data_IF_077943435851
#
_entry.id   IF_077943435851
#
_cell.length_a   1.000
_cell.length_b   1.000
_cell.length_c   1.000
_cell.angle_alpha   90.00
_cell.angle_beta   90.00
_cell.angle_gamma   90.00
#
_symmetry.space_group_name_H-M   'P 1'
#
loop_
_entity.id
_entity.type
_entity.pdbx_description
1 polymer ?
#
# COMPACT_ATOMS: atom_id res chain seq x y z
N UNK A 1 -50.48 34.48 63.98
CA UNK A 1 -51.33 33.72 63.68
C UNK A 1 -50.71 32.86 62.35
N UNK A 2 -50.98 31.73 62.46
CA UNK A 2 -50.36 31.09 60.91
C UNK A 2 -51.39 30.57 59.85
N UNK A 3 -51.23 31.11 58.79
CA UNK A 3 -52.47 30.51 57.96
C UNK A 3 -51.98 29.58 57.30
N UNK A 4 -52.94 28.16 56.94
CA UNK A 4 -52.68 26.95 56.58
C UNK A 4 -52.58 26.95 55.19
N UNK A 5 -52.03 26.52 53.95
CA UNK A 5 -52.06 26.90 53.03
C UNK A 5 -52.38 25.49 52.22
N UNK A 6 -53.87 24.96 51.93
CA UNK A 6 -54.11 23.36 51.67
C UNK A 6 -53.85 23.40 50.25
N UNK A 7 -53.18 21.89 49.92
CA UNK A 7 -52.91 22.23 48.34
C UNK A 7 -53.67 21.02 47.51
N UNK A 8 -54.20 21.22 46.88
CA UNK A 8 -55.42 20.70 45.94
C UNK A 8 -54.71 19.62 44.70
N UNK A 9 -54.15 18.78 44.66
CA UNK A 9 -53.85 17.64 43.73
C UNK A 9 -54.87 17.63 42.52
N UNK A 10 -54.47 17.76 41.67
CA UNK A 10 -54.93 17.27 40.03
C UNK A 10 -55.19 16.01 40.33
N UNK A 11 -56.27 16.03 39.60
CA UNK A 11 -56.51 14.54 39.26
C UNK A 11 -56.18 14.01 37.52
N UNK A 12 -55.70 12.90 37.61
CA UNK A 12 -54.89 12.24 36.47
C UNK A 12 -56.28 12.08 35.64
N UNK A 13 -57.00 12.61 34.74
CA UNK A 13 -57.43 11.47 33.50
C UNK A 13 -56.74 10.22 32.96
N UNK A 14 -57.68 9.39 33.20
CA UNK A 14 -56.58 8.02 32.43
C UNK A 14 -57.35 8.27 30.83
N UNK A 15 -56.46 8.45 30.25
CA UNK A 15 -56.41 7.59 28.49
C UNK A 15 -56.31 6.48 28.48
N UNK A 16 -57.94 5.74 28.32
CA UNK A 16 -57.51 4.46 27.86
C UNK A 16 -56.90 3.87 26.54
N UNK A 17 -55.56 3.31 26.36
CA UNK A 17 -55.23 3.50 24.92
C UNK A 17 -55.78 1.97 24.28
N UNK A 18 -56.62 1.89 23.57
CA UNK A 18 -57.49 0.47 22.79
C UNK A 18 -55.65 0.25 21.87
N UNK A 19 -55.24 -0.90 22.86
CA UNK A 19 -54.35 -1.47 22.16
C UNK A 19 -55.01 -2.43 20.79
N UNK A 20 -54.16 -1.94 20.06
CA UNK A 20 -54.61 -2.59 18.02
C UNK A 20 -54.28 -4.05 18.52
N UNK A 21 -54.47 -5.08 18.55
CA UNK A 21 -53.82 -6.02 18.02
C UNK A 21 -53.18 -5.83 16.88
N UNK A 22 -52.06 -5.97 16.66
CA UNK A 22 -51.28 -6.39 15.18
C UNK A 22 -50.90 -7.36 15.41
N UNK A 23 -51.87 -8.53 14.16
CA UNK A 23 -51.54 -9.43 13.64
C UNK A 23 -50.22 -9.79 13.82
N UNK A 24 -49.50 -10.70 14.60
CA UNK A 24 -48.25 -11.15 14.02
C UNK A 24 -48.18 -12.01 12.76
N UNK A 25 -47.93 -11.23 11.57
CA UNK A 25 -47.55 -12.08 10.28
C UNK A 25 -46.29 -12.84 11.14
N UNK A 26 -46.64 -14.42 10.56
CA UNK A 26 -46.05 -14.98 10.78
C UNK A 26 -45.06 -15.36 9.66
N UNK A 27 -43.31 -14.55 10.18
CA UNK A 27 -42.47 -15.08 9.40
C UNK A 27 -42.06 -16.32 9.11
N UNK A 28 -42.91 -16.41 7.58
CA UNK A 28 -42.63 -17.96 7.12
C UNK A 28 -41.25 -17.32 6.44
N UNK A 29 -40.14 -18.17 7.09
CA UNK A 29 -38.75 -18.37 6.68
C UNK A 29 -38.57 -18.93 4.81
N UNK A 30 -38.46 -17.78 4.19
CA UNK A 30 -37.98 -17.80 2.61
C UNK A 30 -37.19 -19.08 2.63
N UNK A 31 -37.16 -20.47 2.04
CA UNK A 31 -36.71 -21.38 1.89
C UNK A 31 -34.75 -20.52 1.71
N UNK A 32 -34.24 -21.37 2.72
CA UNK A 32 -32.82 -20.67 2.67
C UNK A 32 -32.49 -21.25 1.28
N UNK A 33 -31.97 -20.00 0.52
CA UNK A 33 -31.50 -20.50 -0.71
C UNK A 33 -29.80 -20.79 -0.66
N UNK A 34 -28.90 -21.89 0.27
CA UNK A 34 -28.19 -22.47 0.64
C UNK A 34 -27.23 -22.97 -0.71
N UNK A 35 -26.19 -22.24 -1.45
CA UNK A 35 -24.91 -23.24 -1.89
C UNK A 35 -23.57 -23.39 -1.29
N UNK A 36 -23.44 -24.19 -1.25
CA UNK A 36 -22.93 -24.91 0.08
C UNK A 36 -20.70 -24.81 -1.38
N UNK A 37 -21.29 -25.03 -2.93
CA UNK A 37 -20.30 -25.16 -3.67
C UNK A 37 -19.11 -23.80 -3.60
N UNK A 38 -17.94 -23.84 -3.38
CA UNK A 38 -17.39 -22.63 -4.08
C UNK A 38 -17.13 -22.66 -5.01
N UNK A 39 -17.18 -20.66 -5.76
CA UNK A 39 -16.74 -20.41 -6.60
C UNK A 39 -15.60 -21.23 -7.73
N UNK A 40 -15.93 -21.50 -8.57
CA UNK A 40 -14.84 -22.05 -9.74
C UNK A 40 -14.03 -20.94 -10.48
N UNK A 41 -12.45 -21.24 -10.32
CA UNK A 41 -11.99 -20.17 -11.40
C UNK A 41 -11.09 -20.51 -12.10
N UNK A 42 -11.29 -20.05 -13.24
CA UNK A 42 -11.10 -20.77 -14.67
C UNK A 42 -9.89 -20.02 -15.54
N UNK A 43 -8.71 -20.10 -14.97
CA UNK A 43 -7.39 -19.50 -15.44
C UNK A 43 -6.46 -21.02 -15.91
N UNK A 44 -5.47 -20.68 -16.53
CA UNK A 44 -4.11 -21.82 -16.93
C UNK A 44 -3.51 -21.62 -15.47
N UNK A 45 -2.75 -22.79 -15.07
CA UNK A 45 -2.46 -22.66 -13.81
C UNK A 45 -0.94 -22.19 -14.00
N UNK A 46 -0.42 -22.14 -14.98
CA UNK A 46 0.79 -21.86 -16.10
C UNK A 46 0.51 -21.02 -16.64
N UNK A 47 1.59 -19.72 -17.13
CA UNK A 47 1.31 -18.96 -18.70
C UNK A 47 2.53 -18.48 -18.60
N UNK A 48 2.56 -18.48 -19.47
CA UNK A 48 4.08 -18.03 -20.27
C UNK A 48 3.70 -16.25 -21.44
N UNK A 49 4.29 -14.90 -20.95
CA UNK A 49 4.04 -13.91 -21.38
C UNK A 49 5.50 -13.40 -21.97
N UNK A 50 5.21 -12.86 -23.19
CA UNK A 50 7.15 -12.36 -23.57
C UNK A 50 7.27 -10.84 -23.23
N UNK A 51 6.64 -10.34 -22.72
CA UNK A 51 6.56 -8.69 -22.21
C UNK A 51 6.71 -8.86 -20.51
N UNK A 52 7.18 -8.10 -19.72
CA UNK A 52 7.33 -7.85 -18.38
C UNK A 52 5.92 -7.27 -18.10
N UNK A 53 5.42 -5.96 -19.01
CA UNK A 53 4.10 -6.14 -18.88
C UNK A 53 2.81 -6.55 -19.40
N UNK A 54 1.98 -7.44 -18.84
CA UNK A 54 1.11 -8.07 -19.28
C UNK A 54 -0.34 -8.23 -18.64
N UNK A 55 -1.39 -8.16 -18.85
CA UNK A 55 -2.68 -8.49 -18.46
C UNK A 55 -3.16 -9.94 -17.81
N UNK A 56 -3.75 -10.13 -16.90
CA UNK A 56 -3.79 -11.38 -16.16
C UNK A 56 -5.31 -11.34 -16.82
N UNK A 57 -5.72 -12.61 -17.56
CA UNK A 57 -7.17 -12.52 -17.81
C UNK A 57 -7.61 -14.04 -17.30
N UNK A 58 -8.92 -14.05 -16.62
CA UNK A 58 -9.72 -15.35 -16.31
C UNK A 58 -10.89 -15.27 -16.19
N UNK A 59 -11.61 -16.48 -15.91
CA UNK A 59 -13.11 -16.38 -15.35
C UNK A 59 -13.46 -16.94 -14.18
N UNK A 60 -14.61 -16.61 -13.09
CA UNK A 60 -15.19 -17.01 -12.26
C UNK A 60 -16.26 -17.46 -12.66
N UNK A 61 -16.66 -18.52 -12.60
CA UNK A 61 -18.21 -19.77 -12.65
C UNK A 61 -19.30 -19.56 -10.81
N UNK A 62 -20.10 -19.16 -11.23
CA UNK A 62 -20.70 -19.56 -9.62
C UNK A 62 -22.35 -19.80 -9.95
N UNK A 63 -23.55 -20.30 -8.74
CA UNK A 63 -24.79 -19.83 -9.22
C UNK A 63 -24.74 -18.35 -7.98
N UNK A 64 -24.06 -17.96 -7.34
CA UNK A 64 -23.95 -16.62 -7.05
C UNK A 64 -23.71 -15.48 -8.20
N UNK A 65 -24.40 -14.61 -8.20
CA UNK A 65 -24.22 -13.54 -9.12
C UNK A 65 -23.11 -12.25 -8.63
N UNK A 66 -23.05 -12.63 -7.19
CA UNK A 66 -22.21 -12.06 -6.20
C UNK A 66 -20.71 -12.76 -5.90
N UNK A 67 -19.67 -12.49 -6.29
CA UNK A 67 -18.19 -12.91 -6.29
C UNK A 67 -17.37 -11.79 -6.22
N UNK A 68 -16.96 -11.80 -4.91
CA UNK A 68 -15.78 -10.86 -4.28
C UNK A 68 -14.14 -12.15 -4.79
N UNK A 69 -13.66 -11.15 -5.84
CA UNK A 69 -12.44 -11.65 -5.95
C UNK A 69 -11.03 -10.82 -5.63
N UNK A 70 -10.20 -11.30 -5.42
CA UNK A 70 -8.78 -11.19 -4.67
C UNK A 70 -8.01 -11.51 -5.94
N UNK A 71 -6.67 -10.76 -6.20
CA UNK A 71 -5.47 -11.29 -6.50
C UNK A 71 -4.60 -10.72 -5.66
N UNK A 72 -3.76 -11.34 -5.20
CA UNK A 72 -2.36 -11.60 -4.13
C UNK A 72 -3.17 -10.08 -3.01
N UNK A 73 -4.23 -10.36 -2.82
CA UNK A 73 -4.85 -9.30 -1.55
C UNK A 73 -5.66 -8.38 -2.34
N UNK A 74 -5.45 -8.25 -3.19
CA UNK A 74 -6.43 -6.54 -3.84
C UNK A 74 -7.37 -6.98 -4.29
N UNK A 75 -8.33 -6.47 -3.94
CA UNK A 75 -10.02 -6.52 -4.83
C UNK A 75 -9.93 -6.01 -6.33
N UNK A 76 -10.42 -7.29 -6.95
CA UNK A 76 -10.59 -7.41 -8.27
C UNK A 76 -12.00 -7.35 -8.85
N UNK A 77 -12.21 -6.38 -9.88
CA UNK A 77 -13.75 -6.43 -10.01
C UNK A 77 -14.13 -7.74 -11.33
N UNK A 78 -15.07 -8.46 -11.08
CA UNK A 78 -15.51 -9.39 -12.10
C UNK A 78 -16.40 -8.88 -12.60
N UNK A 79 -16.57 -8.85 -13.79
CA UNK A 79 -17.64 -8.47 -15.19
C UNK A 79 -18.25 -9.16 -15.35
N UNK A 80 -19.68 -9.85 -15.66
CA UNK A 80 -20.38 -10.96 -16.44
C UNK A 80 -18.92 -12.69 -16.32
N UNK A 81 -18.55 -12.66 -15.46
CA UNK A 81 -17.78 -13.58 -15.20
C UNK A 81 -16.47 -13.82 -15.73
N UNK A 82 -16.14 -12.69 -15.93
CA UNK A 82 -14.50 -12.84 -16.66
C UNK A 82 -13.85 -11.32 -15.32
N UNK A 83 -12.43 -11.72 -15.67
CA UNK A 83 -11.59 -10.25 -14.71
C UNK A 83 -10.55 -9.86 -15.52
N UNK A 84 -9.72 -8.81 -15.82
CA UNK A 84 -8.90 -8.62 -16.06
C UNK A 84 -7.82 -7.75 -14.71
N UNK A 85 -6.73 -8.07 -15.19
CA UNK A 85 -5.91 -7.23 -14.24
C UNK A 85 -4.39 -7.33 -15.23
N UNK A 86 -4.24 -5.93 -15.25
CA UNK A 86 -2.95 -5.27 -16.20
C UNK A 86 -1.60 -5.73 -15.06
N UNK A 87 -0.51 -6.43 -15.02
CA UNK A 87 0.66 -6.50 -14.04
C UNK A 87 1.95 -6.41 -14.51
N UNK A 88 2.71 -6.06 -13.76
CA UNK A 88 4.42 -5.67 -14.64
C UNK A 88 5.00 -6.74 -13.28
N UNK A 89 6.17 -7.22 -14.02
CA UNK A 89 6.83 -8.31 -13.68
C UNK A 89 8.27 -7.57 -13.30
N UNK A 90 8.68 -7.47 -12.34
CA UNK A 90 10.13 -6.68 -12.24
C UNK A 90 11.27 -7.70 -12.55
N UNK A 91 11.15 -8.45 -12.26
CA UNK A 91 12.09 -9.62 -12.47
C UNK A 91 11.82 -10.61 -13.25
N UNK A 92 12.26 -11.02 -14.68
CA UNK A 92 11.69 -11.58 -15.69
C UNK A 92 12.49 -13.03 -15.63
N UNK A 93 13.08 -13.20 -14.60
CA UNK A 93 14.24 -14.42 -14.51
C UNK A 93 13.31 -15.03 -13.40
N UNK A 94 12.19 -14.79 -12.72
CA UNK A 94 11.67 -15.26 -11.52
C UNK A 94 9.98 -15.30 -11.89
N UNK A 95 9.91 -16.76 -11.47
CA UNK A 95 8.77 -17.23 -12.13
C UNK A 95 7.77 -16.58 -11.00
N UNK A 96 7.03 -15.50 -11.33
CA UNK A 96 5.86 -15.09 -10.80
C UNK A 96 4.75 -16.21 -10.31
N UNK A 97 4.43 -16.06 -8.60
CA UNK A 97 3.10 -17.07 -8.22
C UNK A 97 2.26 -15.75 -7.61
N UNK A 98 0.80 -15.64 -8.51
CA UNK A 98 0.11 -15.51 -8.40
C UNK A 98 -1.32 -15.91 -7.75
N UNK A 99 -1.38 -15.14 -6.11
CA UNK A 99 -2.86 -15.99 -5.37
C UNK A 99 -3.76 -15.33 -5.70
N UNK A 100 -5.11 -16.09 -6.40
CA UNK A 100 -6.56 -15.59 -6.76
C UNK A 100 -7.43 -16.61 -5.65
N UNK A 101 -8.17 -15.43 -4.95
CA UNK A 101 -8.72 -16.37 -4.26
C UNK A 101 -10.50 -15.91 -4.58
N UNK A 102 -11.42 -16.43 -5.01
CA UNK A 102 -12.98 -16.16 -5.08
C UNK A 102 -13.68 -16.70 -4.08
N UNK A 103 -14.63 -15.46 -3.42
CA UNK A 103 -15.82 -16.02 -2.40
C UNK A 103 -16.98 -15.55 -2.70
N UNK A 104 -18.28 -16.59 -2.61
CA UNK A 104 -19.22 -16.04 -3.03
C UNK A 104 -20.52 -15.24 -1.99
N UNK A 105 -21.29 -15.27 -2.30
CA UNK A 105 -22.30 -14.09 -1.09
C UNK A 105 -22.60 -15.20 0.03
N UNK A 106 -22.13 -16.59 0.02
CA UNK A 106 -22.39 -17.63 1.18
C UNK A 106 -21.50 -17.49 1.93
N UNK A 107 -20.11 -17.39 1.36
CA UNK A 107 -18.69 -17.38 2.06
C UNK A 107 -18.54 -18.60 1.62
N UNK A 108 -18.55 -19.87 0.99
CA UNK A 108 -17.80 -19.94 0.06
C UNK A 108 -16.23 -19.79 -0.45
N UNK A 109 -15.57 -19.94 -0.53
CA UNK A 109 -14.22 -19.58 -0.64
C UNK A 109 -13.42 -21.03 -2.00
N UNK A 110 -12.77 -20.21 -2.69
CA UNK A 110 -11.51 -20.90 -3.84
C UNK A 110 -10.57 -20.02 -3.54
N UNK A 111 -9.44 -21.41 -3.87
CA UNK A 111 -8.01 -20.55 -4.04
C UNK A 111 -6.69 -21.19 -5.20
N UNK A 112 -6.43 -20.36 -6.07
CA UNK A 112 -5.74 -20.80 -6.98
C UNK A 112 -4.63 -20.05 -7.15
N UNK A 113 -3.47 -20.99 -7.35
CA UNK A 113 -2.18 -20.04 -7.41
C UNK A 113 -1.81 -20.40 -9.35
N UNK A 114 -1.37 -19.20 -9.45
CA UNK A 114 -1.29 -18.78 -11.12
C UNK A 114 0.38 -19.14 -11.29
N UNK A 115 1.20 -19.53 -11.88
CA UNK A 115 2.58 -19.01 -12.47
C UNK A 115 2.80 -18.57 -13.26
N UNK A 116 3.10 -17.74 -13.80
CA UNK A 116 3.88 -16.62 -14.71
C UNK A 116 4.86 -16.93 -14.95
N UNK A 117 5.73 -16.96 -16.23
CA UNK A 117 7.11 -17.22 -16.77
C UNK A 117 6.65 -15.79 -17.92
N UNK A 118 8.26 -14.76 -17.65
CA UNK A 118 8.46 -14.12 -18.56
C UNK A 118 9.85 -14.70 -19.60
N UNK A 119 9.47 -14.66 -20.67
CA UNK A 119 10.34 -15.10 -21.67
C UNK A 119 10.64 -13.87 -22.56
N UNK A 120 10.95 -13.10 -22.52
CA UNK A 120 11.30 -12.13 -23.40
C UNK A 120 12.13 -12.55 -24.72
N UNK A 121 11.71 -11.37 -25.66
CA UNK A 121 12.83 -11.42 -27.08
C UNK A 121 13.89 -11.58 -26.96
N UNK A 122 15.08 -11.86 -27.48
CA UNK A 122 16.47 -11.62 -27.33
C UNK A 122 16.39 -10.04 -27.45
N UNK A 123 15.72 -9.33 -28.56
CA UNK A 123 15.97 -8.51 -29.17
C UNK A 123 14.82 -7.32 -28.32
N UNK A 124 14.15 -7.36 -27.12
CA UNK A 124 13.74 -7.14 -26.31
C UNK A 124 14.40 -6.60 -24.64
N UNK A 125 15.47 -8.00 -24.89
CA UNK A 125 16.12 -7.34 -23.51
C UNK A 125 17.24 -6.37 -23.22
N UNK A 126 17.52 -6.18 -24.94
CA UNK A 126 18.55 -5.36 -24.99
C UNK A 126 18.25 -3.79 -25.11
N UNK A 127 16.35 -3.18 -25.51
CA UNK A 127 15.89 -1.99 -25.45
C UNK A 127 15.29 -1.21 -23.94
N UNK A 128 15.26 -2.30 -23.04
CA UNK A 128 14.68 -2.16 -21.55
C UNK A 128 15.25 -1.65 -20.34
N UNK A 129 16.39 -1.69 -20.65
CA UNK A 129 17.69 -1.55 -19.81
C UNK A 129 18.86 -0.96 -19.97
N UNK A 130 19.12 0.04 -20.73
CA UNK A 130 20.61 0.77 -20.51
C UNK A 130 21.04 0.77 -19.04
N UNK A 131 21.66 0.02 -18.70
CA UNK A 131 22.66 0.15 -17.50
C UNK A 131 22.59 1.54 -17.04
N UNK A 132 21.99 1.85 -16.22
CA UNK A 132 22.35 3.08 -15.38
C UNK A 132 23.55 3.79 -15.25
N UNK A 133 24.48 4.58 -16.37
CA UNK A 133 25.81 4.30 -15.99
C UNK A 133 26.78 5.79 -15.76
N UNK A 134 25.89 5.98 -14.62
CA UNK A 134 26.18 7.56 -13.89
C UNK A 134 27.55 7.90 -14.49
N UNK A 135 28.91 7.32 -14.55
CA UNK A 135 29.93 7.81 -14.90
C UNK A 135 30.35 8.36 -16.05
N UNK A 136 29.30 8.15 -17.14
CA UNK A 136 29.06 8.52 -18.61
C UNK A 136 28.48 9.99 -18.43
N UNK A 137 27.91 10.37 -17.46
CA UNK A 137 27.36 11.71 -17.46
C UNK A 137 28.75 12.44 -16.89
N UNK A 138 28.62 13.81 -17.55
CA UNK A 138 29.57 14.55 -16.74
C UNK A 138 28.54 15.71 -16.58
N UNK A 139 28.46 16.64 -15.68
CA UNK A 139 27.47 17.83 -15.04
C UNK A 139 28.39 18.78 -13.81
N UNK A 140 28.49 19.85 -14.41
CA UNK A 140 29.36 20.15 -13.28
C UNK A 140 28.92 20.31 -12.22
N UNK A 141 29.83 20.72 -11.01
CA UNK A 141 29.34 20.63 -10.07
C UNK A 141 28.26 22.06 -9.44
N UNK A 142 26.83 21.82 -8.62
CA UNK A 142 26.11 22.59 -8.08
C UNK A 142 26.02 23.05 -6.54
N UNK A 143 26.96 23.74 -6.25
CA UNK A 143 26.74 24.05 -4.55
C UNK A 143 24.89 24.45 -4.11
N UNK A 144 23.99 24.69 -4.98
CA UNK A 144 22.71 24.65 -4.49
C UNK A 144 21.88 23.68 -5.07
N UNK A 145 23.05 22.72 -5.11
CA UNK A 145 21.95 21.16 -4.92
C UNK A 145 22.30 20.49 -3.90
N UNK A 146 21.28 20.23 -3.09
CA UNK A 146 21.38 19.24 -2.10
C UNK A 146 20.84 17.77 -2.26
N UNK A 147 21.23 16.58 -1.61
CA UNK A 147 20.75 15.19 -1.82
C UNK A 147 20.42 14.44 -0.60
N UNK A 148 19.51 14.08 0.19
CA UNK A 148 19.18 13.33 1.16
C UNK A 148 18.68 11.96 0.67
N UNK A 149 19.31 10.85 0.94
CA UNK A 149 19.19 9.35 0.60
C UNK A 149 19.66 8.54 1.41
N UNK A 150 18.54 8.00 1.25
CA UNK A 150 18.23 7.11 2.42
C UNK A 150 17.59 5.48 1.89
N UNK A 151 18.26 4.74 2.50
CA UNK A 151 17.92 3.16 1.73
C UNK A 151 17.83 2.14 3.10
N UNK A 152 16.78 1.51 3.23
CA UNK A 152 16.67 0.60 4.10
C UNK A 152 15.69 -0.54 3.18
N UNK A 153 17.23 -1.80 4.12
CA UNK A 153 17.13 -3.43 2.92
C UNK A 153 16.58 -4.40 4.06
N UNK A 154 17.60 -3.82 5.65
CA UNK A 154 16.86 -5.00 6.42
C UNK A 154 16.52 -4.12 7.73
N UNK A 155 15.33 -4.23 8.22
CA UNK A 155 14.60 -3.99 9.59
C UNK A 155 14.78 -4.57 10.74
N UNK A 156 14.29 -3.90 12.00
CA UNK A 156 14.20 -4.85 12.59
C UNK A 156 13.38 -6.07 13.40
N UNK A 157 12.15 -5.13 12.69
CA UNK A 157 10.91 -5.43 13.12
C UNK A 157 9.65 -6.03 11.87
N UNK A 158 10.46 -5.74 10.67
CA UNK A 158 9.94 -6.27 9.37
C UNK A 158 10.54 -6.95 8.61
N UNK A 159 9.70 -7.34 7.50
CA UNK A 159 10.61 -8.45 6.40
C UNK A 159 11.65 -7.67 5.81
N UNK A 160 12.15 -7.62 4.69
CA UNK A 160 13.09 -6.84 4.09
C UNK A 160 13.13 -6.47 3.02
N UNK A 161 13.88 -5.22 2.41
CA UNK A 161 13.54 -4.72 1.14
C UNK A 161 14.28 -5.35 0.61
N UNK A 162 14.52 -6.05 -0.37
CA UNK A 162 15.45 -6.53 -1.34
C UNK A 162 16.03 -5.67 -2.54
N UNK A 163 17.53 -5.26 -1.93
CA UNK A 163 18.19 -4.23 -3.22
C UNK A 163 18.04 -3.08 -2.54
N UNK A 164 17.16 -2.61 -1.88
CA UNK A 164 17.25 -1.17 -1.09
C UNK A 164 18.22 -0.27 -0.70
N UNK A 165 19.28 -1.01 -0.52
CA UNK A 165 20.40 -0.23 -0.11
C UNK A 165 21.19 -0.22 -1.32
N UNK A 166 21.23 -1.12 -2.45
CA UNK A 166 22.40 -1.18 -3.34
C UNK A 166 21.24 0.38 -4.30
N UNK A 167 19.99 0.12 -4.29
CA UNK A 167 19.65 1.21 -4.70
C UNK A 167 19.78 2.99 -4.50
N UNK A 168 19.61 2.77 -3.49
CA UNK A 168 20.59 4.03 -2.48
C UNK A 168 21.74 4.25 -2.68
N UNK A 169 22.68 3.80 -2.53
CA UNK A 169 24.01 3.81 -3.45
C UNK A 169 24.38 3.86 -4.91
N UNK A 170 23.61 3.44 -5.36
CA UNK A 170 23.12 3.85 -7.19
C UNK A 170 23.06 5.21 -7.38
N UNK A 171 22.00 5.50 -6.11
CA UNK A 171 21.19 6.96 -6.91
C UNK A 171 22.37 8.13 -6.03
N UNK A 172 22.92 7.74 -5.17
CA UNK A 172 24.45 8.37 -4.63
C UNK A 172 25.09 8.98 -5.51
N UNK A 173 26.05 7.94 -6.87
CA UNK A 173 26.41 7.35 -7.80
C UNK A 173 25.61 9.06 -9.01
N UNK A 174 24.18 8.45 -8.90
CA UNK A 174 23.80 9.65 -9.45
C UNK A 174 23.52 11.37 -9.00
N UNK A 175 23.38 11.05 -7.75
CA UNK A 175 23.24 12.54 -7.07
C UNK A 175 24.68 13.36 -7.98
N UNK A 176 25.52 12.87 -7.27
CA UNK A 176 27.18 12.93 -7.55
C UNK A 176 27.42 13.31 -8.85
N UNK A 177 26.97 12.89 -9.92
CA UNK A 177 27.98 13.09 -11.14
C UNK A 177 26.71 13.13 -12.00
N UNK A 178 25.36 13.08 -12.36
CA UNK A 178 24.77 13.27 -13.39
C UNK A 178 23.85 14.43 -12.85
N UNK A 179 23.41 14.32 -11.38
CA UNK A 179 22.80 15.56 -11.11
C UNK A 179 23.89 16.76 -9.98
N UNK A 180 25.20 16.74 -10.12
CA UNK A 180 26.07 17.27 -10.06
C UNK A 180 25.77 17.76 -8.51
N UNK A 181 25.24 17.45 -7.61
CA UNK A 181 25.33 17.23 -6.19
C UNK A 181 27.40 17.45 -5.73
N UNK A 182 27.52 18.19 -5.02
CA UNK A 182 28.75 18.16 -4.50
C UNK A 182 28.72 17.12 -3.38
N UNK A 183 29.70 16.47 -3.06
CA UNK A 183 29.68 15.76 -1.52
C UNK A 183 29.13 16.59 -0.07
N UNK A 184 29.51 17.05 -0.04
CA UNK A 184 29.45 18.05 0.91
C UNK A 184 27.60 18.32 1.42
N UNK A 185 26.98 18.63 0.40
CA UNK A 185 25.83 18.50 -0.06
C UNK A 185 25.01 17.07 0.27
N UNK A 186 25.58 16.38 0.26
CA UNK A 186 25.07 14.70 0.18
C UNK A 186 24.55 14.23 1.53
N UNK A 187 23.48 13.81 2.22
CA UNK A 187 23.32 13.55 3.53
C UNK A 187 22.84 12.22 3.11
N UNK A 188 23.58 10.66 3.52
CA UNK A 188 23.36 9.32 3.13
C UNK A 188 22.92 8.34 4.22
N UNK A 189 21.95 7.89 3.91
CA UNK A 189 21.30 7.41 5.63
C UNK A 189 21.02 5.73 4.87
N UNK A 190 21.99 4.63 5.07
CA UNK A 190 22.06 3.52 4.26
C UNK A 190 22.06 2.70 5.39
N UNK A 191 21.65 1.61 4.97
CA UNK A 191 21.29 0.48 6.53
C UNK A 191 20.93 1.10 7.83
N UNK A 192 22.00 0.30 8.62
CA UNK A 192 21.97 0.66 9.77
C UNK A 192 22.09 2.23 10.43
N UNK A 193 22.03 3.21 9.55
CA UNK A 193 22.28 4.58 9.67
C UNK A 193 21.13 5.26 9.34
N UNK A 194 19.74 4.73 9.10
CA UNK A 194 18.48 4.93 8.47
C UNK A 194 17.54 4.62 9.71
N UNK A 195 17.84 5.32 10.87
CA UNK A 195 17.03 5.22 11.82
C UNK A 195 16.14 6.46 11.70
N UNK A 196 15.32 5.99 12.59
CA UNK A 196 13.73 6.81 12.77
C UNK A 196 14.88 8.46 13.47
N UNK A 197 15.57 8.50 14.57
CA UNK A 197 16.20 9.80 14.86
C UNK A 197 17.48 10.29 13.99
N UNK A 198 18.07 9.58 13.06
CA UNK A 198 19.07 9.97 11.83
C UNK A 198 18.29 10.87 11.08
N UNK A 199 16.87 9.53 10.53
CA UNK A 199 16.02 10.57 9.31
C UNK A 199 15.81 11.99 9.93
N UNK A 200 14.93 11.91 10.95
CA UNK A 200 14.87 13.32 11.66
C UNK A 200 15.88 14.49 11.84
N UNK A 201 17.23 14.20 12.39
CA UNK A 201 18.38 14.89 12.30
C UNK A 201 18.65 15.35 10.86
N UNK A 202 18.77 14.27 9.66
CA UNK A 202 18.53 15.08 8.36
C UNK A 202 17.69 15.97 8.03
N UNK A 203 16.41 16.00 8.42
CA UNK A 203 15.80 16.84 7.90
C UNK A 203 15.21 18.14 8.54
N UNK A 204 15.72 17.75 9.69
CA UNK A 204 14.83 19.23 10.83
C UNK A 204 16.91 19.70 11.27
N UNK A 205 17.43 19.14 11.27
CA UNK A 205 19.06 19.81 11.37
C UNK A 205 19.72 20.36 10.17
N UNK A 206 20.49 19.01 9.21
CA UNK A 206 21.53 18.73 8.78
C UNK A 206 21.35 19.38 7.21
N UNK A 207 19.58 19.58 7.33
CA UNK A 207 19.16 19.90 5.64
C UNK A 207 19.32 21.60 5.60
N UNK A 208 18.25 22.29 7.08
CA UNK A 208 18.69 23.41 7.15
C UNK A 208 20.03 24.20 7.38
N UNK A 209 20.74 23.66 8.27
CA UNK A 209 22.40 24.07 7.91
C UNK A 209 22.44 24.18 6.11
N UNK A 210 22.56 22.79 5.30
CA UNK A 210 23.17 22.78 4.23
C UNK A 210 22.38 24.25 3.56
N UNK A 211 20.97 24.20 3.84
CA UNK A 211 20.25 25.23 3.14
C UNK A 211 20.45 26.54 2.88
N UNK A 212 20.77 26.95 4.27
CA UNK A 212 21.38 28.36 4.68
C UNK A 212 19.63 29.05 4.62
N UNK A 213 19.74 30.28 3.77
CA UNK A 213 19.10 31.37 3.48
C UNK A 213 17.67 30.42 2.52
N UNK A 214 18.22 29.55 2.09
CA UNK A 214 17.04 29.09 0.95
C UNK A 214 17.52 29.10 -0.57
N UNK A 215 16.69 28.96 -0.98
CA UNK A 215 17.01 28.90 -3.10
C UNK A 215 18.06 27.64 -3.28
N UNK A 216 17.48 26.25 -2.56
CA UNK A 216 18.20 25.15 -3.18
C UNK A 216 17.20 24.29 -3.95
N UNK A 217 17.80 23.37 -4.51
CA UNK A 217 17.08 22.53 -5.13
C UNK A 217 18.03 21.40 -4.35
N UNK A 218 16.34 20.61 -3.37
CA UNK A 218 16.56 19.96 -2.41
C UNK A 218 16.05 18.20 -3.38
N UNK A 219 16.78 17.01 -3.69
CA UNK A 219 16.69 15.83 -4.78
C UNK A 219 16.57 15.13 -3.20
N UNK A 220 15.35 14.00 -2.60
CA UNK A 220 15.26 13.07 -1.92
C UNK A 220 15.22 12.19 -2.50
N UNK A 221 15.94 11.03 -2.20
CA UNK A 221 15.46 9.50 -2.67
C UNK A 221 15.12 8.80 -1.31
N UNK A 222 14.33 7.71 -1.59
CA UNK A 222 13.84 6.77 -0.38
C UNK A 222 14.22 5.52 -1.12
N UNK A 223 14.18 4.51 -0.48
CA UNK A 223 14.37 3.04 -1.09
C UNK A 223 13.99 2.22 0.22
N UNK A 224 13.02 1.47 0.42
CA UNK A 224 12.78 1.31 1.73
C UNK A 224 10.77 0.81 1.83
N UNK A 225 9.79 0.09 3.08
CA UNK A 225 9.23 0.22 2.79
C UNK A 225 8.47 1.64 3.52
N UNK A 226 6.79 1.63 2.59
CA UNK A 226 6.06 2.53 2.91
C UNK A 226 5.24 2.15 3.42
N UNK A 227 3.89 2.31 4.25
CA UNK A 227 2.77 2.05 4.96
C UNK A 227 1.65 3.74 4.83
N UNK A 228 0.28 3.37 4.23
CA UNK A 228 -0.86 3.92 4.52
C UNK A 228 -1.19 3.95 5.95
N UNK A 229 -1.89 4.94 6.45
CA UNK A 229 -2.49 5.28 7.62
C UNK A 229 -4.19 4.06 7.46
N UNK A 230 -4.84 4.10 8.73
CA UNK A 230 -5.82 2.89 8.18
C UNK A 230 -7.11 4.01 7.43
N UNK A 231 -7.02 4.78 7.97
CA UNK A 231 -7.50 5.93 6.80
C UNK A 231 -7.31 6.12 5.34
N UNK A 232 -6.15 5.63 5.06
CA UNK A 232 -5.80 5.94 3.96
C UNK A 232 -5.09 7.56 3.60
N UNK A 233 -5.06 8.67 4.46
CA UNK A 233 -4.73 9.98 4.35
C UNK A 233 -3.40 10.27 4.65
N UNK A 234 -2.81 9.48 4.82
CA UNK A 234 -1.27 9.61 5.69
C UNK A 234 -0.75 8.52 5.22
N UNK A 235 0.74 9.06 4.76
CA UNK A 235 1.69 7.99 3.64
C UNK A 235 2.57 8.33 5.34
N UNK A 236 3.49 7.04 5.59
CA UNK A 236 4.65 6.75 6.55
C UNK A 236 5.86 6.57 5.47
N UNK A 237 6.54 7.25 6.02
CA UNK A 237 8.06 5.63 6.03
C UNK A 237 8.67 5.27 6.56
N UNK A 238 9.10 3.56 6.48
CA UNK A 238 9.41 3.26 7.84
C UNK A 238 11.16 3.00 8.05
N UNK A 239 11.61 3.95 8.86
CA UNK A 239 12.77 3.80 9.31
C UNK A 239 13.31 2.13 9.86
N UNK A 240 14.87 1.85 9.75
CA UNK A 240 15.25 0.69 9.77
C UNK A 240 14.92 0.25 11.28
N UNK A 241 14.94 0.56 12.21
CA UNK A 241 14.08 0.66 13.37
C UNK A 241 12.87 1.00 14.04
N UNK A 242 11.82 0.58 12.57
CA UNK A 242 10.53 0.59 12.57
C UNK A 242 9.96 -0.25 12.84
N UNK A 243 8.20 -0.62 13.46
CA UNK A 243 7.68 -1.78 13.56
C UNK A 243 6.27 -1.01 12.96
N UNK A 244 5.64 -2.21 12.21
CA UNK A 244 4.72 -2.05 11.52
C UNK A 244 3.19 -2.19 12.02
N UNK A 245 3.01 -2.64 13.17
CA UNK A 245 2.46 -2.69 14.58
C UNK A 245 2.63 -1.65 15.31
N UNK A 246 2.92 -0.56 15.54
CA UNK A 246 3.39 0.40 16.38
C UNK A 246 4.09 1.74 15.19
N UNK A 247 2.96 2.03 14.55
CA UNK A 247 3.53 2.67 13.35
C UNK A 247 3.22 4.06 13.46
N UNK A 248 2.24 4.38 13.83
CA UNK A 248 2.28 6.25 14.26
C UNK A 248 3.72 6.66 15.25
N UNK A 249 4.16 5.65 16.35
CA UNK A 249 4.75 5.89 17.10
C UNK A 249 6.57 5.71 16.59
N UNK A 250 6.53 4.18 15.55
CA UNK A 250 8.33 4.84 14.83
C UNK A 250 8.14 4.78 13.86
N UNK A 251 7.29 4.52 12.85
CA UNK A 251 7.55 5.05 11.91
C UNK A 251 7.36 7.00 11.06
N UNK A 252 7.72 7.21 10.26
CA UNK A 252 7.81 8.86 9.82
C UNK A 252 6.93 9.02 9.13
N UNK A 253 5.91 10.15 9.43
CA UNK A 253 4.31 10.77 8.67
C UNK A 253 5.38 11.63 7.43
N UNK A 254 4.78 11.83 6.01
CA UNK A 254 5.08 12.34 5.15
C UNK A 254 5.07 14.34 5.99
N UNK A 255 3.51 14.32 6.65
CA UNK A 255 3.99 15.67 7.28
C UNK A 255 4.78 15.89 8.08
N UNK A 256 5.66 14.94 9.38
CA UNK A 256 6.57 15.35 9.91
C UNK A 256 8.21 15.52 9.44
N UNK A 257 8.24 14.94 8.10
CA UNK A 257 9.22 15.18 7.31
C UNK A 257 9.30 16.05 6.59
N UNK A 258 8.18 17.33 6.35
CA UNK A 258 8.22 18.84 5.96
C UNK A 258 7.56 19.82 6.60
N UNK A 259 7.76 19.64 7.73
CA UNK A 259 7.59 20.56 9.01
C UNK A 259 9.19 21.00 9.59
#
# INVERSE_FOLDING_TARGET
KKAKITKKEPTKKKKVVKVVEQEKEEFKPKKKDIDNDPPVIQIAEAITVDSQAYTLKGKVKDKSKQIYLTIDGRPVEVRRGKFTLDRFNFDPEIVEEIKIVAIDKWNNKSEKIVKVTVKLKATDVVKFYEELKPNKVKVSKDKNKIAIIIGVEKYKNMAECNYCNRDAKAFKAYATRALGVVPSNIISLIGSKATRGEILRAFKISLPRIAGDGGKDINIFFAGHGLASESGEDLYIIPQDGDQGLLEDTAISRVELIK
#
